data_IF_901500018104
#
_entry.id   IF_901500018104
#
_cell.length_a   1.000
_cell.length_b   1.000
_cell.length_c   1.000
_cell.angle_alpha   90.00
_cell.angle_beta   90.00
_cell.angle_gamma   90.00
#
_symmetry.space_group_name_H-M   'P 1'
#
loop_
_entity.id
_entity.type
_entity.pdbx_description
1 polymer ?
#
# COMPACT_ATOMS: atom_id res chain seq x y z
N UNK A 1 11.03 45.80 -5.09
CA UNK A 1 11.36 44.61 -4.76
C UNK A 1 9.69 43.57 -5.17
N UNK A 2 10.07 42.48 -5.58
CA UNK A 2 9.35 41.80 -5.83
C UNK A 2 8.66 41.13 -5.04
N UNK A 3 7.22 40.87 -5.18
CA UNK A 3 6.28 40.38 -4.20
C UNK A 3 6.40 39.09 -4.13
N UNK A 4 6.61 38.87 -2.86
CA UNK A 4 7.01 36.81 -2.08
C UNK A 4 5.73 36.29 -2.70
N UNK A 5 5.65 35.24 -3.33
CA UNK A 5 4.36 34.09 -3.57
C UNK A 5 4.84 33.09 -3.17
N UNK A 6 4.09 32.65 -2.08
CA UNK A 6 4.44 31.12 -1.96
C UNK A 6 4.56 30.29 -3.01
N UNK A 7 5.27 29.32 -3.00
CA UNK A 7 5.72 28.29 -4.04
C UNK A 7 5.41 26.55 -3.97
N UNK A 8 4.81 26.45 -2.47
CA UNK A 8 4.48 25.07 -2.46
C UNK A 8 3.43 24.54 -2.77
N UNK A 9 2.91 25.68 -4.34
CA UNK A 9 2.15 24.40 -5.22
C UNK A 9 2.21 25.54 -6.38
N UNK A 10 2.75 25.74 -7.18
CA UNK A 10 3.54 26.45 -8.29
C UNK A 10 2.84 25.26 -9.95
N UNK A 11 2.18 24.25 -9.73
CA UNK A 11 1.64 24.06 -10.93
C UNK A 11 0.57 24.21 -11.46
N UNK A 12 -0.21 24.63 -12.10
CA UNK A 12 -1.03 24.90 -12.85
C UNK A 12 -2.64 23.84 -12.59
N UNK A 13 -3.37 24.20 -11.75
CA UNK A 13 -4.35 22.93 -11.43
C UNK A 13 -5.24 23.19 -12.91
N UNK A 14 -5.50 21.79 -12.64
CA UNK A 14 -6.68 21.60 -13.97
C UNK A 14 -7.87 22.54 -13.80
N UNK A 15 -9.15 23.18 -14.62
CA UNK A 15 -10.38 24.31 -14.25
C UNK A 15 -11.22 23.28 -13.86
N UNK A 16 -10.92 21.97 -14.56
CA UNK A 16 -11.71 20.48 -15.12
C UNK A 16 -11.58 19.57 -13.83
N UNK A 17 -12.61 19.55 -12.82
CA UNK A 17 -12.81 18.80 -11.47
C UNK A 17 -13.02 17.67 -12.07
N UNK A 18 -14.12 17.12 -13.19
CA UNK A 18 -14.26 15.59 -13.62
C UNK A 18 -13.48 15.19 -14.91
N UNK A 19 -12.43 15.86 -15.01
CA UNK A 19 -11.56 14.87 -16.16
C UNK A 19 -10.76 13.43 -15.10
N UNK A 20 -10.83 13.32 -13.92
CA UNK A 20 -10.15 12.48 -13.35
C UNK A 20 -11.48 11.39 -12.65
N UNK A 21 -11.61 10.76 -13.80
CA UNK A 21 -12.30 9.48 -13.31
C UNK A 21 -12.11 8.82 -12.17
N UNK A 22 -13.15 8.84 -11.33
CA UNK A 22 -12.97 8.66 -9.85
C UNK A 22 -13.58 6.90 -9.70
N UNK A 23 -12.48 5.79 -9.90
CA UNK A 23 -12.99 4.41 -10.21
C UNK A 23 -13.47 4.18 -8.44
N UNK A 24 -14.15 3.27 -8.50
CA UNK A 24 -14.71 3.38 -7.56
C UNK A 24 -13.64 1.81 -6.74
N UNK A 25 -13.70 1.30 -5.49
CA UNK A 25 -12.24 0.63 -5.04
C UNK A 25 -12.86 -0.58 -5.09
N UNK A 26 -11.83 -1.51 -6.04
CA UNK A 26 -12.28 -3.34 -5.74
C UNK A 26 -13.04 -3.97 -5.00
N UNK A 27 -13.48 -4.96 -4.76
CA UNK A 27 -14.49 -5.41 -3.69
C UNK A 27 -13.12 -6.04 -3.00
N UNK A 28 -13.15 -5.91 -1.41
CA UNK A 28 -11.92 -6.64 -0.55
C UNK A 28 -13.18 -7.59 0.14
N UNK A 29 -12.30 -8.87 0.36
CA UNK A 29 -13.02 -10.23 0.16
C UNK A 29 -12.20 -10.47 2.06
N UNK A 30 -12.77 -11.25 2.88
CA UNK A 30 -11.98 -11.90 3.75
C UNK A 30 -11.02 -12.61 3.93
N UNK A 31 -9.96 -12.65 4.41
CA UNK A 31 -9.38 -13.91 4.37
C UNK A 31 -9.56 -15.21 4.86
N UNK A 32 -10.37 -16.03 3.51
CA UNK A 32 -10.49 -17.35 4.33
C UNK A 32 -10.00 -18.72 3.67
N UNK A 33 -8.89 -18.16 2.40
CA UNK A 33 -7.93 -19.40 1.93
C UNK A 33 -6.97 -19.77 3.24
N UNK A 34 -6.63 -21.24 3.27
CA UNK A 34 -5.90 -21.30 4.53
C UNK A 34 -4.18 -21.22 4.36
N UNK A 35 -3.87 -21.14 3.11
CA UNK A 35 -2.67 -20.70 3.06
C UNK A 35 -2.28 -19.10 3.35
N UNK A 36 -3.36 -18.02 2.94
CA UNK A 36 -3.34 -17.06 3.01
C UNK A 36 -3.37 -16.70 4.97
N UNK A 37 -4.29 -16.99 5.15
CA UNK A 37 -5.11 -17.78 6.83
C UNK A 37 -3.38 -17.60 7.72
N UNK A 38 -2.85 -19.05 7.00
CA UNK A 38 -1.73 -19.16 7.38
C UNK A 38 -0.36 -18.21 7.62
N UNK A 39 -0.52 -17.34 6.81
CA UNK A 39 0.46 -16.52 6.14
C UNK A 39 0.35 -15.27 6.98
N UNK A 40 -0.90 -14.88 7.20
CA UNK A 40 -1.40 -13.71 8.00
C UNK A 40 -1.02 -14.21 9.32
N UNK A 41 -1.36 -15.14 10.13
CA UNK A 41 -1.06 -15.89 11.43
C UNK A 41 0.70 -15.94 11.50
N UNK A 42 1.31 -16.07 10.85
CA UNK A 42 3.07 -16.02 10.95
C UNK A 42 3.21 -14.51 10.98
N UNK A 43 2.90 -13.87 10.33
CA UNK A 43 3.21 -11.84 10.46
C UNK A 43 2.55 -11.24 11.41
N UNK A 44 1.56 -11.88 12.19
CA UNK A 44 0.75 -11.88 13.54
C UNK A 44 0.60 -10.11 13.98
N UNK A 45 1.41 -9.60 14.56
CA UNK A 45 0.98 -7.99 14.99
C UNK A 45 1.86 -7.13 13.98
N UNK A 46 2.37 -7.79 13.24
CA UNK A 46 2.99 -7.01 11.81
C UNK A 46 2.15 -6.90 11.20
N UNK A 47 0.93 -7.18 11.47
CA UNK A 47 -0.27 -7.00 10.46
C UNK A 47 -1.11 -6.18 10.27
N UNK A 48 -1.82 -4.58 10.14
CA UNK A 48 -2.33 -3.63 10.27
C UNK A 48 -3.96 -3.86 9.54
N UNK A 49 -3.79 -4.28 8.75
CA UNK A 49 -4.79 -4.61 7.69
C UNK A 49 -4.35 -5.65 6.64
N UNK A 50 -5.21 -6.85 6.51
CA UNK A 50 -5.02 -7.98 5.67
C UNK A 50 -6.71 -8.17 5.30
N UNK A 51 -6.50 -8.52 3.58
CA UNK A 51 -8.06 -8.77 2.66
C UNK A 51 -7.37 -9.52 1.70
N UNK A 52 -8.27 -10.11 0.66
CA UNK A 52 -8.24 -11.02 -0.88
C UNK A 52 -8.77 -9.43 -1.32
N UNK A 53 -7.98 -8.93 -2.47
CA UNK A 53 -8.80 -8.43 -3.29
C UNK A 53 -8.03 -9.28 -4.86
N UNK A 54 -8.88 -9.62 -6.14
CA UNK A 54 -8.79 -10.14 -7.31
C UNK A 54 -8.09 -11.45 -7.11
N UNK A 55 -8.49 -12.24 -5.47
CA UNK A 55 -7.98 -13.34 -5.64
C UNK A 55 -6.68 -13.50 -4.88
N UNK A 56 -5.80 -11.96 -4.69
CA UNK A 56 -4.27 -12.08 -4.18
C UNK A 56 -4.78 -11.63 -2.77
N UNK A 57 -3.63 -11.65 -1.62
CA UNK A 57 -3.64 -11.84 -0.02
C UNK A 57 -2.99 -9.89 -0.32
N UNK A 58 -3.31 -9.15 0.10
CA UNK A 58 -2.81 -8.10 0.00
C UNK A 58 -2.89 -7.60 1.53
N UNK A 59 -1.71 -7.18 2.54
CA UNK A 59 -0.92 -7.20 3.55
C UNK A 59 -0.52 -5.92 3.52
N UNK A 60 -1.29 -4.44 4.60
CA UNK A 60 -1.14 -3.46 4.87
C UNK A 60 0.06 -4.03 6.54
N UNK A 61 1.36 -3.26 6.67
CA UNK A 61 2.33 -3.43 7.78
C UNK A 61 2.92 -1.97 7.96
N UNK A 62 3.53 -2.43 9.27
CA UNK A 62 4.36 -1.29 9.79
C UNK A 62 5.44 -1.35 8.94
N UNK A 63 6.01 -0.13 8.23
CA UNK A 63 7.07 0.58 6.96
C UNK A 63 8.85 0.25 7.98
N UNK A 64 8.37 0.13 9.31
CA UNK A 64 9.45 0.32 10.16
C UNK A 64 10.30 -1.05 10.48
N UNK A 65 9.17 -2.50 10.08
CA UNK A 65 9.13 -3.31 10.20
C UNK A 65 9.43 -4.60 9.25
N UNK A 66 9.37 -3.71 7.92
CA UNK A 66 9.28 -3.89 6.33
C UNK A 66 10.63 -5.26 6.57
N UNK A 67 11.66 -5.76 6.52
CA UNK A 67 12.51 -6.41 6.61
C UNK A 67 12.00 -7.50 7.47
N UNK A 68 11.67 -7.70 8.56
CA UNK A 68 11.10 -9.03 9.24
C UNK A 68 9.78 -9.63 8.59
N UNK A 69 9.08 -8.40 8.31
CA UNK A 69 7.99 -8.75 7.67
C UNK A 69 8.85 -9.82 6.27
N UNK A 70 9.73 -9.51 5.20
CA UNK A 70 9.85 -9.93 4.55
C UNK A 70 10.87 -11.03 4.62
N UNK A 71 11.71 -11.17 5.66
CA UNK A 71 12.37 -12.40 6.25
C UNK A 71 11.12 -13.35 6.60
N UNK A 72 10.62 -13.15 7.26
CA UNK A 72 9.22 -14.24 7.68
C UNK A 72 8.94 -14.95 6.34
N UNK A 73 8.05 -13.85 5.63
CA UNK A 73 7.73 -14.28 4.16
C UNK A 73 8.65 -15.40 3.59
N UNK A 74 9.92 -15.09 3.45
CA UNK A 74 10.51 -16.74 2.84
C UNK A 74 10.89 -17.58 3.68
N UNK A 75 11.33 -17.13 5.51
CA UNK A 75 11.91 -18.38 5.64
C UNK A 75 10.38 -19.22 5.94
N UNK A 76 9.78 -18.71 6.67
CA UNK A 76 8.08 -19.62 7.03
C UNK A 76 6.52 -19.56 6.13
N UNK A 77 6.90 -18.66 4.85
CA UNK A 77 5.45 -18.60 4.23
C UNK A 77 5.83 -18.81 3.07
N UNK A 78 7.12 -19.57 2.69
CA UNK A 78 7.47 -20.23 1.70
C UNK A 78 7.68 -19.07 0.20
N UNK A 79 7.30 -17.73 0.04
CA UNK A 79 7.74 -16.58 -0.74
C UNK A 79 9.17 -16.70 -1.33
N UNK A 80 10.19 -17.15 -1.39
CA UNK A 80 11.51 -17.05 -2.39
C UNK A 80 11.71 -15.78 -3.68
N UNK A 81 11.09 -15.22 -4.04
CA UNK A 81 11.07 -14.71 -5.02
C UNK A 81 10.49 -13.24 -5.23
N UNK A 82 10.86 -11.94 -4.80
CA UNK A 82 10.61 -10.89 -5.17
C UNK A 82 10.27 -10.44 -6.81
N UNK A 83 9.17 -10.94 -7.46
CA UNK A 83 9.07 -10.30 -8.82
C UNK A 83 8.91 -8.71 -8.52
N UNK A 84 8.54 -7.55 -7.55
CA UNK A 84 8.41 -6.37 -8.14
C UNK A 84 8.30 -5.67 -7.10
N UNK A 85 9.29 -4.22 -6.47
CA UNK A 85 9.39 -3.36 -5.70
C UNK A 85 8.57 -2.59 -6.16
N UNK A 86 7.59 -1.71 -6.33
CA UNK A 86 6.74 -1.00 -6.39
C UNK A 86 6.97 0.14 -5.51
N UNK A 87 6.99 2.09 -5.43
CA UNK A 87 6.66 2.99 -4.84
C UNK A 87 5.37 3.81 -5.17
N UNK A 88 4.33 4.27 -4.44
CA UNK A 88 3.37 4.86 -4.92
C UNK A 88 3.25 6.10 -3.87
N UNK A 89 3.15 7.29 -4.68
CA UNK A 89 3.57 8.46 -3.62
C UNK A 89 2.24 9.07 -2.66
N UNK A 90 1.79 8.51 -1.48
CA UNK A 90 0.49 9.35 -0.85
C UNK A 90 1.12 10.43 0.08
N UNK A 91 1.65 11.26 -0.55
CA UNK A 91 2.29 12.48 0.64
C UNK A 91 0.72 13.75 1.05
N UNK A 92 0.10 13.29 0.24
CA UNK A 92 -0.91 14.26 0.34
C UNK A 92 -2.07 13.75 1.50
N UNK A 93 -2.00 12.39 1.51
CA UNK A 93 -2.90 11.17 2.77
C UNK A 93 -2.24 11.53 3.53
N UNK A 94 -1.16 10.76 3.93
CA UNK A 94 -0.15 9.79 4.81
C UNK A 94 1.27 10.06 5.05
N UNK A 95 1.37 11.45 4.06
CA UNK A 95 3.25 11.92 4.22
C UNK A 95 3.32 10.56 3.84
N UNK A 96 2.81 9.31 3.35
CA UNK A 96 3.93 8.32 3.20
C UNK A 96 4.06 8.11 1.68
N UNK A 97 5.54 6.84 1.22
CA UNK A 97 5.58 6.63 0.10
C UNK A 97 5.00 5.12 -0.17
#
# INVERSE_FOLDING_TARGET
MRKYVPKDNVQAKSYYTDRFHVVPRVPRAEVSDAHFASVVSALGADVQESYVEIGQLVVHIDPTRNFDVIKTLKEESGYTQCSEQLAAEYLAKANEF
#
